data_IF_205788432556
#
_entry.id   IF_205788432556
#
_cell.length_a   1.000
_cell.length_b   1.000
_cell.length_c   1.000
_cell.angle_alpha   90.00
_cell.angle_beta   90.00
_cell.angle_gamma   90.00
#
_symmetry.space_group_name_H-M   'P 1'
#
loop_
_entity.id
_entity.type
_entity.pdbx_description
1 polymer ?
#
# COMPACT_ATOMS: atom_id res chain seq x y z
N UNK A 1 -22.90 14.12 20.55
CA UNK A 1 -23.43 14.87 19.45
C UNK A 1 -22.42 14.95 18.47
N UNK A 2 -22.32 14.92 17.37
CA UNK A 2 -21.79 15.41 16.30
C UNK A 2 -22.31 16.98 15.85
N UNK A 3 -21.40 18.14 16.93
CA UNK A 3 -21.17 19.45 16.50
C UNK A 3 -20.64 19.78 15.25
N UNK A 4 -21.33 19.95 14.47
CA UNK A 4 -21.15 20.28 12.97
C UNK A 4 -20.98 19.75 11.66
N UNK A 5 -22.11 18.51 11.66
CA UNK A 5 -23.12 18.33 10.44
C UNK A 5 -24.56 18.92 10.62
N UNK A 6 -25.27 19.09 9.90
CA UNK A 6 -26.11 19.71 9.20
C UNK A 6 -26.79 19.00 8.15
N UNK A 7 -27.81 18.28 7.98
CA UNK A 7 -28.39 18.01 6.85
C UNK A 7 -27.80 17.23 6.19
N UNK A 8 -27.10 17.30 4.61
CA UNK A 8 -26.22 16.32 3.98
C UNK A 8 -24.42 17.33 4.11
N UNK A 9 -24.64 18.04 5.10
CA UNK A 9 -23.27 19.18 5.01
C UNK A 9 -22.73 18.69 6.27
N UNK A 10 -21.71 19.60 6.01
CA UNK A 10 -20.85 19.25 7.28
C UNK A 10 -20.62 21.29 7.40
N UNK A 11 -20.42 22.05 8.56
CA UNK A 11 -20.13 23.42 9.12
C UNK A 11 -18.47 23.24 8.41
N UNK A 12 -18.30 24.70 7.64
CA UNK A 12 -16.53 24.98 7.73
C UNK A 12 -15.80 25.05 8.79
N UNK A 13 -16.30 25.40 9.69
CA UNK A 13 -15.58 25.44 10.68
C UNK A 13 -15.06 24.32 11.77
N UNK A 14 -16.35 23.63 11.93
CA UNK A 14 -15.94 22.11 12.55
C UNK A 14 -15.11 21.18 11.65
N UNK A 15 -15.35 21.26 10.58
CA UNK A 15 -14.89 20.64 9.69
C UNK A 15 -13.07 20.69 9.57
N UNK A 16 -12.91 22.27 9.40
CA UNK A 16 -11.49 22.71 9.50
C UNK A 16 -11.00 22.40 11.49
N UNK A 17 -11.44 22.24 11.80
CA UNK A 17 -10.66 21.51 13.73
C UNK A 17 -10.95 20.29 13.69
N UNK A 18 -11.55 19.36 12.76
CA UNK A 18 -11.52 18.02 12.35
C UNK A 18 -10.20 17.69 11.85
N UNK A 19 -9.71 18.25 10.62
CA UNK A 19 -9.09 17.89 10.11
C UNK A 19 -7.68 18.41 10.65
N UNK A 20 -7.93 19.53 10.89
CA UNK A 20 -6.42 20.17 12.01
C UNK A 20 -5.72 19.32 12.99
N UNK A 21 -6.83 18.82 13.65
CA UNK A 21 -6.24 17.65 14.67
C UNK A 21 -5.81 16.21 14.25
N UNK A 22 -6.00 16.58 13.09
CA UNK A 22 -5.23 14.86 12.25
C UNK A 22 -4.40 15.06 11.11
N UNK A 23 -3.51 16.44 11.34
CA UNK A 23 -2.82 16.88 10.57
C UNK A 23 -3.04 16.40 9.07
N UNK A 24 -4.18 16.75 8.95
CA UNK A 24 -4.64 16.50 7.11
C UNK A 24 -4.93 17.67 6.35
N UNK A 25 -4.41 19.21 7.17
CA UNK A 25 -4.58 20.10 6.29
C UNK A 25 -3.11 21.24 6.75
N UNK A 26 -1.94 20.70 6.94
CA UNK A 26 -0.73 21.45 6.69
C UNK A 26 -0.14 22.60 6.40
N UNK A 27 -0.77 23.03 5.05
CA UNK A 27 -0.59 23.88 3.91
C UNK A 27 -1.78 25.57 4.50
N UNK A 28 -3.00 24.82 5.35
CA UNK A 28 -3.81 25.54 5.79
C UNK A 28 -3.86 26.17 7.03
N UNK A 29 -2.77 26.95 7.68
CA UNK A 29 -2.72 26.80 9.16
C UNK A 29 -3.65 27.42 10.27
N UNK A 30 -4.46 28.29 9.02
CA UNK A 30 -5.63 29.26 9.87
C UNK A 30 -6.90 28.81 9.03
N UNK A 31 -7.98 28.74 9.65
CA UNK A 31 -9.65 28.69 9.14
C UNK A 31 -9.70 29.93 7.69
N UNK A 32 -9.28 30.94 7.85
CA UNK A 32 -9.34 31.88 6.95
C UNK A 32 -8.67 31.60 5.40
N UNK A 33 -7.22 30.46 5.90
CA UNK A 33 -6.48 30.13 4.55
C UNK A 33 -7.38 28.89 3.93
N UNK A 34 -8.66 28.05 4.75
CA UNK A 34 -9.08 26.84 4.85
C UNK A 34 -9.72 27.64 3.96
N UNK A 35 -10.96 28.58 4.80
CA UNK A 35 -12.29 28.87 3.84
C UNK A 35 -11.28 29.52 2.16
N UNK A 36 -10.33 30.28 2.34
CA UNK A 36 -10.37 30.56 0.97
C UNK A 36 -9.92 29.59 -0.08
N UNK A 37 -8.97 28.30 0.44
CA UNK A 37 -8.71 26.69 -0.57
C UNK A 37 -10.33 26.12 -0.73
N UNK A 38 -11.45 26.21 0.06
CA UNK A 38 -12.45 25.81 -0.33
C UNK A 38 -12.95 26.57 -1.48
N UNK A 39 -13.21 28.02 -1.33
CA UNK A 39 -13.64 29.28 -2.38
C UNK A 39 -12.69 28.66 -3.79
N UNK A 40 -11.70 28.53 -4.07
CA UNK A 40 -11.16 27.76 -4.91
C UNK A 40 -11.20 26.83 -5.37
N UNK A 41 -11.92 25.57 -4.88
CA UNK A 41 -12.23 24.29 -4.76
C UNK A 41 -13.61 24.29 -5.56
N UNK A 42 -14.47 25.28 -4.92
CA UNK A 42 -15.70 25.19 -5.00
C UNK A 42 -15.94 25.92 -6.76
N UNK A 43 -14.98 26.85 -6.78
CA UNK A 43 -14.93 27.79 -8.15
C UNK A 43 -14.30 26.75 -8.88
N UNK A 44 -13.73 25.93 -8.90
CA UNK A 44 -13.09 24.66 -9.96
C UNK A 44 -13.83 23.93 -10.21
N UNK A 45 -15.30 23.86 -9.71
CA UNK A 45 -15.94 22.37 -9.69
C UNK A 45 -15.68 21.26 -8.86
N UNK A 46 -14.48 21.15 -8.15
CA UNK A 46 -14.16 20.41 -7.08
C UNK A 46 -15.32 19.70 -5.79
N UNK A 47 -15.56 20.93 -5.11
CA UNK A 47 -16.85 20.63 -4.32
C UNK A 47 -17.70 20.98 -4.60
N UNK A 48 -19.03 20.79 -3.40
CA UNK A 48 -20.40 21.89 -3.68
C UNK A 48 -20.53 22.05 -2.63
N UNK A 49 -20.94 23.74 -2.11
CA UNK A 49 -20.59 24.74 -0.90
C UNK A 49 -22.44 24.96 -0.91
N UNK A 50 -22.73 25.05 0.41
CA UNK A 50 -24.27 25.15 0.36
C UNK A 50 -24.44 26.02 1.84
N UNK A 51 -25.45 26.76 1.62
CA UNK A 51 -26.17 27.45 2.25
C UNK A 51 -27.04 26.89 3.89
N UNK A 52 -27.08 27.26 4.73
CA UNK A 52 -27.42 26.55 6.01
C UNK A 52 -29.06 26.97 6.16
N UNK A 53 -30.12 26.66 5.84
CA UNK A 53 -31.53 27.06 5.78
C UNK A 53 -32.13 27.22 7.11
N UNK A 54 -32.27 26.13 7.88
CA UNK A 54 -32.41 26.15 9.81
C UNK A 54 -31.23 26.37 10.47
N UNK A 55 -32.09 27.41 11.12
CA UNK A 55 -31.14 27.97 12.22
C UNK A 55 -31.28 27.31 13.91
N UNK A 56 -32.55 27.11 13.35
CA UNK A 56 -33.30 26.66 15.13
C UNK A 56 -32.83 26.21 16.01
N UNK A 57 -31.73 24.63 15.38
CA UNK A 57 -31.09 23.67 16.12
C UNK A 57 -29.67 23.70 16.08
N UNK A 58 -29.25 24.98 15.42
CA UNK A 58 -27.85 25.18 15.21
C UNK A 58 -26.90 26.21 15.97
N UNK A 59 -26.29 25.78 16.46
CA UNK A 59 -25.13 26.72 17.85
C UNK A 59 -25.03 28.59 16.35
N UNK A 60 -25.36 29.37 16.71
CA UNK A 60 -25.59 30.58 15.90
C UNK A 60 -23.89 30.95 15.57
N UNK A 61 -23.02 30.25 16.39
CA UNK A 61 -21.31 30.95 16.59
C UNK A 61 -20.63 29.75 15.64
N UNK A 62 -21.43 28.72 15.38
CA UNK A 62 -20.55 27.71 14.13
C UNK A 62 -21.46 28.18 12.57
N UNK A 63 -22.38 28.79 12.82
CA UNK A 63 -22.80 29.20 11.26
C UNK A 63 -21.77 30.75 10.97
N UNK A 64 -22.04 31.33 11.94
CA UNK A 64 -21.14 32.92 11.77
C UNK A 64 -19.49 32.48 11.86
N UNK A 65 -19.28 31.44 12.16
CA UNK A 65 -17.81 31.16 12.26
C UNK A 65 -17.31 30.26 11.17
N UNK A 66 -18.32 29.55 10.46
CA UNK A 66 -18.20 28.92 9.17
C UNK A 66 -19.12 29.85 7.73
N UNK A 67 -19.36 30.95 7.78
CA UNK A 67 -19.46 32.00 6.81
C UNK A 67 -18.64 31.78 6.00
N UNK A 68 -18.34 31.49 4.72
CA UNK A 68 -17.63 32.12 3.06
C UNK A 68 -18.57 32.66 2.19
N UNK A 69 -18.28 33.88 2.12
CA UNK A 69 -18.92 34.85 0.66
C UNK A 69 -18.19 34.49 -0.17
N UNK A 70 -19.29 34.39 -1.13
CA UNK A 70 -18.50 34.13 -3.10
C UNK A 70 -19.54 35.18 -3.75
N UNK A 71 -19.31 36.02 -4.42
CA UNK A 71 -20.25 36.59 -4.97
C UNK A 71 -21.29 37.08 -4.16
N UNK A 72 -22.68 37.00 -4.23
CA UNK A 72 -23.66 37.47 -3.67
C UNK A 72 -24.37 35.85 -2.37
N UNK A 73 -23.39 35.19 -2.31
CA UNK A 73 -24.19 33.61 -1.52
C UNK A 73 -23.07 33.41 -1.00
N UNK A 74 -23.42 33.81 0.83
CA UNK A 74 -22.79 32.65 1.79
C UNK A 74 -22.94 31.62 1.89
N UNK A 75 -22.03 31.20 2.14
CA UNK A 75 -21.91 29.58 2.36
C UNK A 75 -21.60 29.14 3.81
N UNK A 76 -22.14 28.15 4.64
CA UNK A 76 -21.96 27.52 5.85
C UNK A 76 -21.20 25.97 5.78
N UNK A 77 -21.49 25.41 4.85
CA UNK A 77 -21.44 23.99 4.45
C UNK A 77 -20.69 23.56 3.59
N UNK A 78 -19.64 22.64 3.61
CA UNK A 78 -19.22 21.94 2.88
C UNK A 78 -20.22 20.50 2.22
N UNK A 79 -21.03 20.48 1.26
CA UNK A 79 -21.78 19.41 1.09
C UNK A 79 -21.13 18.24 1.03
N UNK A 80 -21.08 17.22 1.74
CA UNK A 80 -21.01 15.94 1.21
C UNK A 80 -20.63 15.78 -0.15
N UNK A 81 -19.75 14.99 -0.78
CA UNK A 81 -19.62 14.78 -2.25
C UNK A 81 -20.27 13.39 -2.18
N UNK A 82 -21.68 13.57 -3.09
CA UNK A 82 -22.68 12.67 -3.51
C UNK A 82 -22.04 11.56 -3.93
N UNK A 83 -22.43 10.13 -3.28
CA UNK A 83 -21.67 9.05 -4.30
C UNK A 83 -22.12 9.30 -5.26
N UNK A 84 -22.76 9.70 -6.00
CA UNK A 84 -23.52 9.44 -7.39
C UNK A 84 -22.27 10.82 -8.34
N UNK A 85 -22.21 11.59 -7.46
CA UNK A 85 -21.37 12.94 -8.51
C UNK A 85 -20.27 12.00 -8.76
N UNK A 86 -19.19 10.67 -7.72
CA UNK A 86 -18.22 10.60 -8.52
C UNK A 86 -17.87 9.71 -9.75
N UNK A 87 -19.41 9.06 -9.73
CA UNK A 87 -19.41 8.06 -11.05
C UNK A 87 -19.48 9.22 -11.90
N UNK A 88 -20.31 10.00 -11.94
CA UNK A 88 -20.17 11.32 -12.94
C UNK A 88 -19.30 11.96 -13.62
N UNK A 89 -18.37 12.47 -12.34
CA UNK A 89 -17.21 12.78 -12.63
C UNK A 89 -16.42 11.51 -13.18
N UNK A 90 -16.07 10.30 -13.01
CA UNK A 90 -15.00 9.78 -13.27
C UNK A 90 -15.90 9.01 -14.71
N UNK A 91 -17.18 9.05 -15.00
CA UNK A 91 -17.61 9.14 -16.48
C UNK A 91 -16.76 10.25 -17.48
N UNK A 92 -17.08 11.52 -16.86
CA UNK A 92 -16.27 12.70 -17.70
C UNK A 92 -14.72 12.30 -17.65
N UNK A 93 -14.26 12.15 -16.83
CA UNK A 93 -12.90 12.12 -17.01
C UNK A 93 -12.36 10.36 -17.94
N UNK A 94 -13.62 9.63 -17.74
CA UNK A 94 -13.63 8.49 -18.93
C UNK A 94 -13.36 8.77 -20.31
N UNK A 95 -14.73 9.14 -20.28
CA UNK A 95 -15.37 10.07 -21.64
C UNK A 95 -14.01 11.22 -22.05
N UNK A 96 -13.08 11.75 -21.55
CA UNK A 96 -11.75 12.65 -22.02
C UNK A 96 -10.60 11.88 -22.30
N UNK A 97 -10.10 10.71 -21.72
CA UNK A 97 -9.38 9.73 -21.97
C UNK A 97 -8.89 9.72 -23.36
N UNK A 98 -7.99 9.57 -23.76
CA UNK A 98 -7.51 8.78 -25.35
C UNK A 98 -7.53 7.86 -25.44
N UNK A 99 -8.10 6.99 -26.47
CA UNK A 99 -8.05 5.96 -26.76
C UNK A 99 -7.46 4.94 -26.18
N UNK A 100 -6.09 5.15 -26.08
CA UNK A 100 -5.07 4.32 -26.03
C UNK A 100 -5.25 4.46 -24.31
N UNK A 101 -5.51 5.40 -23.51
CA UNK A 101 -5.35 5.92 -22.00
C UNK A 101 -6.39 4.88 -21.83
N UNK A 102 -7.81 5.03 -22.30
CA UNK A 102 -8.80 4.15 -22.15
C UNK A 102 -8.79 3.03 -22.20
N UNK A 103 -7.66 2.31 -23.03
CA UNK A 103 -7.96 0.87 -23.37
C UNK A 103 -6.65 0.39 -21.99
N UNK A 104 -5.70 1.30 -22.12
CA UNK A 104 -4.67 0.81 -21.03
C UNK A 104 -5.39 1.06 -19.25
N UNK A 105 -6.41 1.62 -19.00
CA UNK A 105 -7.05 1.55 -17.98
C UNK A 105 -8.45 0.48 -18.01
N UNK A 106 -8.92 -0.14 -18.99
CA UNK A 106 -9.64 -1.37 -19.29
C UNK A 106 -8.85 -2.58 -18.89
N UNK A 107 -7.73 -2.66 -19.35
CA UNK A 107 -6.68 -3.47 -19.37
C UNK A 107 -5.74 -4.05 -17.73
N UNK A 108 -5.80 -2.86 -17.62
CA UNK A 108 -5.23 -2.75 -15.73
C UNK A 108 -6.67 -3.53 -14.86
N UNK A 109 -7.78 -2.27 -15.37
CA UNK A 109 -8.92 -3.10 -14.29
C UNK A 109 -9.39 -4.43 -14.93
N UNK A 110 -9.23 -5.28 -16.15
CA UNK A 110 -9.04 -6.30 -15.96
C UNK A 110 -8.19 -7.41 -15.31
N UNK A 111 -7.09 -6.95 -15.68
CA UNK A 111 -5.67 -7.84 -14.81
C UNK A 111 -6.15 -7.17 -13.08
N UNK A 112 -6.63 -6.47 -12.53
CA UNK A 112 -6.77 -6.47 -11.07
C UNK A 112 -7.86 -7.04 -11.15
N UNK A 113 -9.69 -7.27 -11.40
CA UNK A 113 -10.25 -8.45 -11.27
C UNK A 113 -9.67 -9.72 -11.49
N UNK A 114 -8.62 -10.12 -12.48
CA UNK A 114 -8.03 -11.57 -12.70
C UNK A 114 -7.48 -11.88 -11.35
N UNK A 115 -6.77 -11.00 -11.17
CA UNK A 115 -5.58 -10.85 -9.46
C UNK A 115 -6.63 -11.37 -8.68
N UNK A 116 -7.36 -10.13 -8.72
CA UNK A 116 -8.67 -10.44 -7.58
C UNK A 116 -9.36 -12.19 -7.44
N UNK A 117 -9.77 -12.60 -8.93
CA UNK A 117 -10.00 -14.10 -8.78
C UNK A 117 -8.86 -14.84 -7.89
N UNK A 118 -7.73 -14.94 -8.84
CA UNK A 118 -6.74 -15.91 -7.87
C UNK A 118 -6.26 -15.77 -6.53
N UNK A 119 -6.82 -14.68 -6.01
CA UNK A 119 -6.30 -14.17 -5.09
C UNK A 119 -7.16 -15.17 -3.88
N UNK A 120 -8.35 -15.45 -4.79
CA UNK A 120 -9.27 -16.73 -3.75
C UNK A 120 -9.88 -15.58 -1.58
N UNK A 121 -9.84 -14.53 -1.81
CA UNK A 121 -10.29 -14.00 -0.74
C UNK A 121 -8.76 -13.51 0.43
N UNK A 122 -7.47 -14.22 -0.38
CA UNK A 122 -6.34 -13.30 0.28
C UNK A 122 -5.88 -12.20 0.39
N UNK A 123 -5.46 -11.56 1.01
CA UNK A 123 -5.73 -9.66 1.22
C UNK A 123 -4.75 -9.21 0.64
N UNK A 124 -4.60 -8.21 -0.22
CA UNK A 124 -3.69 -7.83 -0.95
C UNK A 124 -2.04 -7.27 -0.32
N UNK A 125 -0.92 -7.64 -0.32
CA UNK A 125 0.19 -6.99 0.27
C UNK A 125 0.06 -6.01 1.41
N UNK A 126 -0.01 -5.04 -0.13
CA UNK A 126 0.10 -3.63 0.15
C UNK A 126 -0.66 -2.60 1.07
N UNK A 127 -2.11 -3.92 1.58
CA UNK A 127 -3.04 -3.62 2.70
C UNK A 127 -2.80 -4.07 4.26
N UNK A 128 -1.73 -4.97 3.92
CA UNK A 128 -1.07 -5.76 5.10
C UNK A 128 -0.63 -4.97 6.17
N UNK A 129 -0.75 -4.94 7.55
CA UNK A 129 0.37 -3.91 8.29
C UNK A 129 1.45 -5.10 8.40
N UNK A 130 2.85 -4.38 8.65
CA UNK A 130 4.43 -4.69 8.41
C UNK A 130 4.62 -6.25 9.08
N UNK A 131 4.00 -6.85 9.82
CA UNK A 131 3.99 -7.61 10.97
C UNK A 131 3.17 -9.08 9.93
N UNK A 132 1.88 -8.75 9.71
CA UNK A 132 1.07 -9.59 8.62
C UNK A 132 1.64 -10.07 7.58
N UNK A 133 2.48 -8.67 6.91
CA UNK A 133 2.96 -8.77 5.63
C UNK A 133 4.17 -9.65 5.86
N UNK A 134 4.94 -9.50 6.78
CA UNK A 134 6.23 -10.14 7.22
C UNK A 134 6.12 -12.24 7.38
N UNK A 135 4.54 -12.51 8.47
CA UNK A 135 4.70 -13.43 8.56
C UNK A 135 3.34 -13.75 7.13
N UNK A 136 2.68 -13.32 6.05
CA UNK A 136 2.34 -14.01 4.60
C UNK A 136 3.83 -14.31 4.06
N UNK A 137 4.90 -13.27 3.88
CA UNK A 137 5.98 -13.50 3.15
C UNK A 137 6.67 -15.18 3.47
N UNK A 138 6.45 -15.28 4.80
CA UNK A 138 7.33 -16.01 5.88
C UNK A 138 6.65 -17.45 5.72
N UNK A 139 5.02 -17.41 5.71
CA UNK A 139 4.62 -18.68 4.94
C UNK A 139 4.95 -18.83 3.83
N UNK A 140 5.14 -18.24 2.61
CA UNK A 140 5.23 -18.61 1.49
C UNK A 140 6.82 -19.18 1.13
N UNK A 141 7.79 -18.41 1.92
CA UNK A 141 8.86 -18.78 1.87
C UNK A 141 9.29 -20.53 2.23
N UNK A 142 8.45 -20.89 3.78
CA UNK A 142 8.45 -21.51 4.52
C UNK A 142 7.61 -22.90 3.22
N UNK A 143 7.56 -22.76 2.45
CA UNK A 143 6.50 -23.56 1.60
C UNK A 143 7.52 -24.34 0.93
N UNK A 144 8.51 -23.28 0.15
CA UNK A 144 9.74 -24.08 -0.33
C UNK A 144 10.94 -24.75 0.73
N UNK A 145 11.70 -25.43 -0.38
CA UNK A 145 12.91 -25.90 0.39
C UNK A 145 14.24 -25.46 0.26
N UNK A 146 13.67 -23.76 0.29
CA UNK A 146 15.32 -23.55 0.52
C UNK A 146 14.80 -22.02 0.63
N UNK A 147 16.05 -20.74 1.10
CA UNK A 147 16.00 -19.66 0.80
C UNK A 147 15.01 -18.96 -0.35
N UNK A 148 14.57 -18.13 -0.22
CA UNK A 148 14.05 -17.50 -1.60
C UNK A 148 14.11 -15.99 -2.08
N UNK A 149 14.94 -16.39 -3.60
CA UNK A 149 15.66 -15.17 -3.84
C UNK A 149 14.11 -13.62 -4.11
N UNK A 150 14.23 -12.65 -3.49
CA UNK A 150 13.09 -11.59 -3.41
C UNK A 150 12.38 -11.53 -4.93
N UNK A 151 13.29 -11.82 -5.40
CA UNK A 151 12.25 -11.17 -7.03
C UNK A 151 11.79 -12.50 -6.89
N UNK A 152 12.10 -13.70 -7.01
CA UNK A 152 11.29 -14.89 -7.32
C UNK A 152 9.87 -14.95 -6.64
N UNK A 153 10.52 -14.47 -5.07
CA UNK A 153 9.40 -14.30 -4.31
C UNK A 153 8.19 -13.41 -4.87
N UNK A 154 8.36 -12.27 -5.18
CA UNK A 154 7.81 -11.26 -5.88
C UNK A 154 6.89 -11.76 -6.94
N UNK A 155 7.64 -12.71 -8.05
CA UNK A 155 7.03 -13.15 -9.13
C UNK A 155 5.57 -13.58 -8.28
N UNK A 156 5.84 -14.85 -7.82
CA UNK A 156 5.02 -16.09 -6.96
C UNK A 156 3.51 -15.16 -6.60
N UNK A 157 4.06 -14.59 -5.42
CA UNK A 157 3.09 -13.21 -5.29
C UNK A 157 2.05 -12.36 -6.04
N UNK A 158 2.56 -12.22 -7.49
CA UNK A 158 2.27 -11.35 -8.16
C UNK A 158 1.30 -12.52 -9.10
N UNK A 159 2.08 -13.51 -9.25
CA UNK A 159 1.40 -15.41 -9.79
C UNK A 159 -0.18 -15.35 -8.90
N UNK A 160 -0.03 -15.11 -7.81
CA UNK A 160 -0.96 -15.38 -6.76
C UNK A 160 -1.81 -13.94 -6.99
N UNK A 161 -1.60 -12.80 -7.43
CA UNK A 161 -2.40 -11.49 -7.45
C UNK A 161 -2.32 -11.10 -5.98
N UNK A 162 -1.90 -11.49 -5.26
CA UNK A 162 -1.23 -10.90 -3.99
C UNK A 162 -0.44 -9.63 -4.06
N UNK A 163 0.30 -9.22 -4.94
CA UNK A 163 0.97 -8.35 -5.02
C UNK A 163 0.61 -6.83 -6.12
N UNK A 164 -0.87 -6.72 -6.85
CA UNK A 164 -1.36 -6.03 -7.03
C UNK A 164 -1.62 -4.74 -6.56
N UNK A 165 -0.94 -3.50 -7.42
CA UNK A 165 -0.17 -2.57 -6.97
C UNK A 165 0.62 -2.06 -5.68
N UNK A 166 1.61 -3.17 -5.67
CA UNK A 166 2.78 -3.29 -5.12
C UNK A 166 4.03 -3.62 -5.89
N UNK A 167 4.42 -2.52 -6.37
CA UNK A 167 6.11 -2.79 -7.22
C UNK A 167 6.94 -3.29 -6.44
N UNK A 168 7.87 -4.30 -6.97
CA UNK A 168 9.00 -4.36 -6.65
C UNK A 168 9.54 -3.65 -5.81
N UNK A 169 10.10 -2.35 -6.10
CA UNK A 169 10.81 -1.46 -4.82
C UNK A 169 10.24 -1.12 -3.87
N UNK A 170 8.76 -0.95 -3.53
CA UNK A 170 8.18 -1.22 -2.91
C UNK A 170 7.92 -2.36 -1.77
N UNK A 171 7.72 -3.84 -2.68
CA UNK A 171 7.95 -4.52 -1.82
C UNK A 171 9.73 -4.83 -1.53
N UNK A 172 10.56 -5.14 -1.54
CA UNK A 172 11.90 -5.23 -1.43
C UNK A 172 11.92 -3.97 -0.40
N UNK A 173 11.14 -2.32 -0.11
CA UNK A 173 11.30 -1.48 1.03
C UNK A 173 10.47 -2.00 2.39
N UNK A 174 9.40 -2.79 1.68
CA UNK A 174 8.68 -3.41 3.33
C UNK A 174 9.65 -4.62 3.71
N UNK A 175 10.19 -5.77 2.95
CA UNK A 175 11.34 -6.58 3.34
C UNK A 175 12.02 -5.66 4.19
N UNK A 176 12.48 -4.93 3.88
CA UNK A 176 13.62 -3.99 4.28
C UNK A 176 13.54 -3.33 6.04
N UNK A 177 11.79 -3.34 5.97
CA UNK A 177 11.19 -2.71 7.10
C UNK A 177 11.12 -3.87 8.23
N UNK A 178 10.91 -5.10 7.59
CA UNK A 178 10.67 -6.00 8.62
C UNK A 178 11.71 -6.83 8.68
N UNK A 179 12.46 -6.87 7.94
CA UNK A 179 14.15 -7.38 8.30
C UNK A 179 14.53 -6.65 10.06
N UNK A 180 14.57 -4.90 9.18
CA UNK A 180 14.86 -4.06 10.54
C UNK A 180 14.24 -4.18 11.90
N UNK A 181 12.96 -5.16 11.99
CA UNK A 181 12.01 -4.93 13.27
C UNK A 181 12.05 -6.62 13.65
N UNK A 182 13.08 -6.91 13.31
CA UNK A 182 13.09 -8.44 13.28
C UNK A 182 11.98 -9.68 13.02
N UNK A 183 11.08 -8.88 11.90
CA UNK A 183 10.14 -9.94 11.62
C UNK A 183 10.50 -10.88 10.50
N UNK A 184 11.15 -10.57 10.44
CA UNK A 184 11.73 -11.81 8.75
C UNK A 184 12.84 -11.59 8.82
N UNK A 185 13.92 -12.74 8.52
CA UNK A 185 15.42 -12.28 8.00
C UNK A 185 16.15 -12.25 6.79
N UNK A 186 16.35 -11.70 6.44
CA UNK A 186 17.33 -11.66 4.69
C UNK A 186 18.33 -12.02 5.01
N UNK A 187 19.34 -12.83 3.96
CA UNK A 187 20.53 -12.98 4.27
C UNK A 187 21.02 -12.61 2.65
N UNK A 188 22.54 -12.33 2.12
CA UNK A 188 23.21 -12.32 1.45
C UNK A 188 23.31 -13.68 0.51
N UNK A 189 22.99 -13.53 -0.96
CA UNK A 189 23.73 -14.56 -1.54
C UNK A 189 25.10 -14.65 -1.89
N UNK A 190 26.00 -15.94 -1.74
CA UNK A 190 27.20 -16.28 -1.87
C UNK A 190 27.07 -16.15 -3.05
N UNK A 191 27.86 -15.93 -4.50
CA UNK A 191 27.82 -16.09 -5.48
C UNK A 191 28.34 -17.67 -6.00
N UNK A 192 27.34 -18.48 -5.87
CA UNK A 192 28.02 -19.44 -7.03
C UNK A 192 28.14 -19.60 -8.52
N UNK A 193 29.54 -19.88 -9.08
CA UNK A 193 29.86 -19.84 -10.19
C UNK A 193 28.66 -20.06 -11.70
N UNK A 194 28.61 -18.66 -12.06
CA UNK A 194 28.23 -18.54 -14.26
C UNK A 194 26.89 -19.32 -13.89
N UNK A 195 25.68 -18.12 -13.74
CA UNK A 195 24.43 -18.95 -14.44
C UNK A 195 23.55 -17.50 -13.88
N UNK A 196 22.93 -17.00 -12.39
CA UNK A 196 22.29 -16.27 -12.33
C UNK A 196 22.55 -14.87 -11.55
N UNK A 197 23.50 -13.96 -12.09
CA UNK A 197 23.82 -12.82 -11.90
C UNK A 197 22.67 -11.60 -11.91
N UNK A 198 21.96 -11.99 -13.12
CA UNK A 198 20.81 -10.74 -12.68
C UNK A 198 20.19 -10.92 -12.13
N UNK A 199 19.20 -12.12 -11.66
CA UNK A 199 18.25 -12.38 -11.29
C UNK A 199 18.94 -12.12 -9.63
N UNK A 200 19.57 -12.44 -9.18
CA UNK A 200 20.19 -12.03 -8.08
C UNK A 200 21.00 -10.13 -7.98
N UNK A 201 21.24 -9.94 -8.71
CA UNK A 201 21.20 -8.78 -8.76
C UNK A 201 19.68 -7.54 -8.79
N UNK A 202 18.95 -7.92 -9.62
CA UNK A 202 17.13 -7.66 -9.56
C UNK A 202 16.20 -7.81 -7.93
N UNK A 203 16.87 -8.81 -7.30
CA UNK A 203 16.51 -9.35 -6.06
C UNK A 203 17.56 -8.22 -4.80
N UNK A 204 18.71 -7.46 -4.90
CA UNK A 204 19.73 -6.73 -4.13
C UNK A 204 18.61 -5.68 -3.11
N UNK A 205 18.81 -5.81 -1.90
CA UNK A 205 18.68 -5.11 -0.80
C UNK A 205 19.28 -4.42 -0.19
N UNK A 206 19.33 -3.13 -0.15
CA UNK A 206 20.52 -2.72 0.96
C UNK A 206 20.36 -2.24 2.52
N UNK A 207 20.91 -2.93 3.37
CA UNK A 207 20.79 -2.83 4.87
C UNK A 207 22.04 -2.64 5.24
N UNK A 208 22.45 -1.67 6.46
CA UNK A 208 23.43 -1.63 7.21
C UNK A 208 24.52 -2.01 6.62
N UNK A 209 25.04 -1.58 4.90
CA UNK A 209 26.55 -1.65 4.60
C UNK A 209 26.38 -3.30 3.82
N UNK A 210 25.42 -3.74 3.70
CA UNK A 210 25.36 -5.40 3.21
C UNK A 210 24.28 -5.42 2.04
N UNK A 211 24.58 -5.89 1.23
CA UNK A 211 23.00 -6.06 -0.22
C UNK A 211 22.92 -7.87 0.18
N UNK A 212 21.65 -7.78 0.82
CA UNK A 212 20.46 -8.65 0.83
C UNK A 212 19.69 -9.28 -0.57
N UNK A 213 19.43 -10.98 -1.01
CA UNK A 213 19.18 -10.79 -1.91
C UNK A 213 17.84 -12.03 -1.58
N UNK A 214 18.35 -12.52 -0.36
CA UNK A 214 17.46 -14.02 0.25
C UNK A 214 16.25 -13.37 0.93
N UNK A 215 15.42 -13.98 1.29
CA UNK A 215 14.39 -14.23 2.53
C UNK A 215 14.86 -15.44 2.91
N UNK A 216 14.90 -15.58 4.50
CA UNK A 216 15.45 -17.13 4.66
C UNK A 216 14.34 -17.77 5.72
N UNK A 217 14.66 -18.70 5.45
CA UNK A 217 13.33 -19.97 6.31
C UNK A 217 13.22 -19.87 6.84
N UNK A 218 12.24 -19.67 8.39
CA UNK A 218 12.33 -19.67 9.68
C UNK A 218 11.77 -21.51 9.94
N UNK A 219 11.06 -22.37 9.21
CA UNK A 219 10.88 -23.45 9.50
C UNK A 219 11.91 -25.02 9.01
N UNK A 220 12.07 -25.50 10.07
CA UNK A 220 13.11 -26.72 9.56
C UNK A 220 12.68 -27.39 8.47
N UNK A 221 13.99 -27.34 7.67
CA UNK A 221 13.60 -29.02 6.00
C UNK A 221 12.44 -29.59 6.55
N UNK A 222 11.88 -30.05 6.26
CA UNK A 222 11.35 -31.75 6.24
C UNK A 222 12.22 -32.40 5.96
N UNK A 223 12.08 -33.56 6.88
CA UNK A 223 12.95 -34.56 6.74
C UNK A 223 12.61 -35.51 5.29
N UNK A 224 13.75 -34.94 3.99
CA UNK A 224 13.21 -35.95 2.92
C UNK A 224 12.63 -37.58 3.42
N UNK A 225 11.56 -37.94 2.73
CA UNK A 225 11.20 -39.36 3.77
C UNK A 225 11.94 -40.66 3.29
N UNK A 226 13.44 -40.26 2.50
CA UNK A 226 14.09 -41.40 2.06
C UNK A 226 15.39 -41.36 2.96
N UNK A 227 15.46 -40.68 4.16
CA UNK A 227 16.66 -40.09 4.72
C UNK A 227 17.58 -39.56 4.10
N UNK A 228 18.83 -38.76 4.81
CA UNK A 228 19.93 -38.07 4.10
C UNK A 228 20.72 -39.29 3.06
N UNK A 229 21.23 -38.65 1.97
CA UNK A 229 22.00 -39.45 1.43
C UNK A 229 23.29 -39.55 2.05
N UNK A 230 23.70 -40.81 2.42
CA UNK A 230 24.88 -41.14 2.83
C UNK A 230 26.29 -40.06 2.36
N UNK A 231 26.93 -39.62 2.79
CA UNK A 231 27.85 -38.69 2.40
C UNK A 231 29.15 -40.39 2.36
N UNK A 232 29.23 -40.70 1.06
CA UNK A 232 30.26 -41.83 0.39
C UNK A 232 31.54 -41.02 1.37
N UNK A 233 31.58 -40.94 2.38
CA UNK A 233 32.90 -40.51 3.45
C UNK A 233 34.14 -41.28 1.86
N UNK A 234 34.70 -40.17 1.11
CA UNK A 234 36.11 -40.98 0.96
C UNK A 234 37.33 -41.07 1.57
N UNK A 235 36.74 -42.32 1.10
CA UNK A 235 38.48 -43.57 1.63
C UNK A 235 39.55 -42.14 1.98
N UNK A 236 40.14 -42.08 2.94
CA UNK A 236 41.49 -41.53 3.50
C UNK A 236 42.41 -42.99 3.89
N UNK A 237 42.94 -43.06 3.17
CA UNK A 237 44.47 -43.64 3.03
C UNK A 237 44.45 -44.47 4.25
N UNK A 238 44.49 -45.45 4.46
CA UNK A 238 45.09 -46.09 6.33
C UNK A 238 46.70 -46.08 5.47
N UNK A 239 47.40 -45.38 6.28
CA UNK A 239 48.98 -45.33 6.37
C UNK A 239 49.02 -46.08 7.89
N UNK A 240 48.98 -47.23 7.77
CA UNK A 240 49.64 -48.46 8.97
C UNK A 240 50.97 -48.71 9.10
N UNK A 241 51.93 -48.16 9.63
CA UNK A 241 53.17 -48.38 9.78
C UNK A 241 52.98 -49.58 10.67
N UNK A 242 54.01 -50.60 10.73
CA UNK A 242 54.93 -51.57 11.58
C UNK A 242 53.86 -53.22 11.89
N UNK A 243 54.35 -53.41 11.23
CA UNK A 243 55.24 -54.63 12.32
C UNK A 243 56.61 -54.82 11.26
#
# INVERSE_FOLDING_TARGET
>A
MTEGIHDDGVFIAPLFRLLRERDDVPSCPTLSAFKARLLQAYNRGLLELATCQRAEDVNPLVVAASAVLSRRITFHLVQRWSRRNIFSALDDVVATLSPKAYAAAKDFTRKVHDDEKRREGRPRLITLPLDAFAARVQTLVNEGSHDALIVELFRELDERGEATGLGLRAFKGRLRAAHRAGSLELSSCEARDGGDSEIVQASAVDHGGMTLHLVCRTAMPLPIPWGRPTLLLRRVRATMMQA
#
